data_IF_306348849895
#
_entry.id   IF_306348849895
#
_cell.length_a   1.000
_cell.length_b   1.000
_cell.length_c   1.000
_cell.angle_alpha   90.00
_cell.angle_beta   90.00
_cell.angle_gamma   90.00
#
_symmetry.space_group_name_H-M   'P 1'
#
loop_
_entity.id
_entity.type
_entity.pdbx_description
1 polymer ?
#
# COMPACT_ATOMS: atom_id res chain seq x y z
N UNK A 1 -17.60 -7.81 20.65
CA UNK A 1 -15.75 -7.05 20.59
C UNK A 1 -14.91 -7.90 20.05
N UNK A 2 -14.50 -8.94 20.68
CA UNK A 2 -13.26 -9.52 20.48
C UNK A 2 -13.25 -9.97 18.57
N UNK A 3 -14.52 -10.36 18.41
CA UNK A 3 -14.40 -11.07 17.26
C UNK A 3 -14.50 -9.57 16.00
N UNK A 4 -15.17 -8.74 16.10
CA UNK A 4 -14.70 -7.58 15.20
C UNK A 4 -13.36 -6.47 15.33
N UNK A 5 -12.35 -7.01 16.67
CA UNK A 5 -10.97 -6.70 16.31
C UNK A 5 -10.29 -7.48 15.74
N UNK A 6 -10.77 -8.51 15.61
CA UNK A 6 -9.89 -9.64 14.94
C UNK A 6 -10.27 -9.87 13.16
N UNK A 7 -11.60 -9.37 13.40
CA UNK A 7 -11.86 -8.69 11.52
C UNK A 7 -11.27 -8.04 10.86
N UNK A 8 -11.00 -6.54 11.93
CA UNK A 8 -10.33 -5.32 11.59
C UNK A 8 -8.75 -5.67 11.51
N UNK A 9 -8.18 -6.31 12.30
CA UNK A 9 -6.83 -6.53 12.30
C UNK A 9 -6.63 -7.57 10.74
N UNK A 10 -7.14 -8.87 10.47
CA UNK A 10 -7.05 -9.49 9.51
C UNK A 10 -7.17 -8.36 8.03
N UNK A 11 -8.27 -7.59 7.73
CA UNK A 11 -8.27 -6.59 7.12
C UNK A 11 -7.18 -6.11 6.67
N UNK A 12 -7.14 -5.18 8.14
CA UNK A 12 -5.64 -4.20 8.31
C UNK A 12 -4.24 -5.23 7.74
N UNK A 13 -4.31 -5.79 8.10
CA UNK A 13 -3.08 -7.29 7.88
C UNK A 13 -2.88 -7.41 6.78
N UNK A 14 -4.10 -7.42 5.73
CA UNK A 14 -4.05 -8.20 4.29
C UNK A 14 -4.15 -6.76 3.54
N UNK A 15 -4.75 -5.84 4.29
CA UNK A 15 -4.39 -4.25 3.14
C UNK A 15 -2.65 -3.87 3.29
N UNK A 16 -2.01 -4.18 4.34
CA UNK A 16 -0.21 -4.06 4.90
C UNK A 16 0.41 -5.01 3.66
N UNK A 17 -0.38 -6.13 3.52
CA UNK A 17 0.23 -7.05 2.56
C UNK A 17 -0.10 -6.77 1.19
N UNK A 18 -1.09 -6.00 0.89
CA UNK A 18 -1.20 -6.10 -0.47
C UNK A 18 -0.24 -4.45 -0.86
N UNK A 19 -0.22 -3.39 -0.18
CA UNK A 19 0.53 -2.11 -0.57
C UNK A 19 1.89 -2.64 -0.39
N UNK A 20 2.07 -2.90 0.86
CA UNK A 20 3.52 -3.63 1.12
C UNK A 20 4.13 -4.46 0.06
N UNK A 21 3.33 -5.14 -0.60
CA UNK A 21 3.99 -6.15 -1.64
C UNK A 21 3.67 -5.18 -3.22
N UNK A 22 2.96 -4.16 -3.37
CA UNK A 22 3.01 -3.76 -4.49
C UNK A 22 4.85 -3.26 -4.40
N UNK A 23 4.79 -2.36 -3.08
CA UNK A 23 5.99 -1.46 -2.77
C UNK A 23 7.60 -2.55 -3.14
N UNK A 24 7.29 -3.53 -3.29
CA UNK A 24 8.77 -4.54 -2.96
C UNK A 24 8.76 -4.73 -4.19
N UNK A 25 7.68 -5.29 -5.10
CA UNK A 25 7.67 -5.30 -6.83
C UNK A 25 7.86 -4.26 -7.51
N UNK A 26 7.58 -2.86 -7.03
CA UNK A 26 7.96 -1.81 -7.75
C UNK A 26 9.54 -1.16 -7.48
N UNK A 27 10.20 -1.65 -6.26
CA UNK A 27 11.21 -1.62 -5.68
C UNK A 27 11.92 -2.71 -6.96
N UNK A 28 11.92 -3.49 -7.18
CA UNK A 28 12.42 -4.49 -7.91
C UNK A 28 12.61 -4.27 -9.26
N UNK A 29 11.59 -4.22 -9.75
CA UNK A 29 11.40 -3.00 -11.42
C UNK A 29 12.00 -1.99 -11.27
N UNK A 30 12.05 -0.96 -10.58
CA UNK A 30 12.98 0.27 -10.94
C UNK A 30 14.40 -0.02 -10.78
N UNK A 31 14.42 -1.01 -9.78
CA UNK A 31 16.06 -1.66 -9.92
C UNK A 31 16.34 -1.98 -10.81
N UNK A 32 15.58 -3.16 -11.47
CA UNK A 32 16.07 -3.91 -13.36
C UNK A 32 15.47 -2.42 -14.23
N UNK A 33 15.13 -1.67 -14.04
CA UNK A 33 14.68 -0.60 -14.89
C UNK A 33 16.14 0.62 -15.45
N UNK A 34 16.40 0.63 -13.75
CA UNK A 34 17.90 1.39 -13.78
C UNK A 34 19.13 0.40 -14.51
N UNK A 35 19.14 -0.92 -13.80
CA UNK A 35 19.95 -1.91 -14.49
C UNK A 35 19.90 -1.54 -15.83
N UNK A 36 19.09 -2.00 -16.63
CA UNK A 36 18.93 -2.19 -18.27
C UNK A 36 19.18 -0.76 -18.62
N UNK A 37 19.95 0.11 -18.36
CA UNK A 37 20.51 1.57 -18.85
C UNK A 37 19.06 1.84 -19.71
N UNK A 38 18.17 1.78 -19.64
CA UNK A 38 16.90 2.59 -21.51
C UNK A 38 17.13 3.97 -20.71
N UNK A 39 17.32 4.70 -21.87
CA UNK A 39 17.21 5.90 -21.58
C UNK A 39 16.11 6.36 -21.39
N UNK A 40 15.66 7.27 -20.21
CA UNK A 40 14.63 8.06 -19.42
C UNK A 40 14.27 6.64 -18.42
N UNK A 41 14.33 5.77 -18.12
CA UNK A 41 13.82 4.94 -17.24
C UNK A 41 14.58 4.95 -15.86
N UNK A 42 14.33 3.90 -14.72
CA UNK A 42 12.97 5.01 -14.17
C UNK A 42 12.56 6.44 -14.43
N UNK A 43 11.89 6.89 -14.65
CA UNK A 43 11.30 8.56 -15.15
C UNK A 43 10.49 8.70 -13.48
N UNK A 44 10.34 10.12 -13.28
CA UNK A 44 10.15 10.55 -11.95
C UNK A 44 8.47 10.05 -11.60
N UNK A 45 7.77 9.88 -12.82
CA UNK A 45 6.36 9.73 -12.68
C UNK A 45 6.33 7.93 -12.32
N UNK A 46 7.13 7.22 -12.95
CA UNK A 46 7.38 5.69 -12.42
C UNK A 46 7.47 5.24 -11.13
N UNK A 47 8.44 6.36 -10.43
CA UNK A 47 9.77 6.22 -9.17
C UNK A 47 8.16 6.66 -8.35
N UNK A 48 7.21 7.80 -8.32
CA UNK A 48 6.10 8.43 -8.11
C UNK A 48 5.15 7.25 -7.34
N UNK A 49 4.89 6.88 -8.89
CA UNK A 49 3.45 5.67 -8.82
C UNK A 49 3.83 4.22 -8.39
N UNK A 50 5.08 3.71 -8.64
CA UNK A 50 5.84 2.20 -8.42
C UNK A 50 6.21 2.32 -6.79
N UNK A 51 6.96 3.12 -6.36
CA UNK A 51 7.37 3.09 -4.98
C UNK A 51 6.54 4.37 -4.16
N UNK A 52 6.45 5.51 -4.35
CA UNK A 52 5.84 6.39 -3.40
C UNK A 52 4.58 6.24 -2.85
N UNK A 53 3.67 5.86 -4.01
CA UNK A 53 2.64 5.48 -3.35
C UNK A 53 2.16 4.84 -2.73
N UNK A 54 2.30 3.83 -3.03
CA UNK A 54 2.69 2.23 -2.08
C UNK A 54 3.25 2.03 -0.92
N UNK A 55 4.48 3.10 -1.14
CA UNK A 55 4.94 3.16 0.35
C UNK A 55 3.92 3.99 1.20
N UNK A 56 3.76 5.55 0.54
CA UNK A 56 2.50 6.22 1.62
C UNK A 56 1.60 5.33 1.87
N UNK A 57 0.74 4.81 1.16
CA UNK A 57 -0.49 4.23 1.66
C UNK A 57 0.03 2.88 2.73
N UNK A 58 0.90 2.06 2.75
CA UNK A 58 2.06 1.34 3.91
C UNK A 58 1.88 2.10 4.82
N UNK A 59 2.50 3.03 5.11
CA UNK A 59 3.06 3.87 6.20
C UNK A 59 1.63 4.09 7.23
N UNK A 60 1.04 4.51 6.14
CA UNK A 60 -0.58 5.33 6.45
C UNK A 60 -1.15 4.23 7.62
N UNK A 61 -1.32 3.18 6.28
CA UNK A 61 -1.78 1.87 6.99
C UNK A 61 -1.16 1.38 8.45
N UNK A 62 0.08 1.83 8.55
CA UNK A 62 1.18 1.12 9.89
C UNK A 62 0.67 2.28 11.10
N UNK A 63 0.52 3.57 10.83
CA UNK A 63 0.37 4.27 11.65
C UNK A 63 -1.39 4.21 11.92
N UNK A 64 -2.34 4.10 11.51
CA UNK A 64 -3.99 3.48 11.95
C UNK A 64 -3.62 2.52 12.83
N UNK A 65 -2.56 0.95 12.59
CA UNK A 65 -3.00 0.34 13.38
C UNK A 65 -2.26 0.78 14.67
N UNK A 66 -0.87 1.82 14.90
CA UNK A 66 -0.14 1.92 16.14
C UNK A 66 -1.01 2.68 17.11
N UNK A 67 -1.89 3.37 16.42
CA UNK A 67 -2.95 4.35 16.94
C UNK A 67 -4.32 3.52 17.76
N UNK A 68 -4.86 2.32 17.03
CA UNK A 68 -5.55 1.47 17.27
C UNK A 68 -5.16 0.73 18.20
N UNK A 69 -4.12 0.38 18.64
CA UNK A 69 -3.00 -0.43 19.19
C UNK A 69 -3.10 -0.08 20.38
N UNK A 70 -2.25 1.56 20.51
CA UNK A 70 -1.61 2.28 21.50
C UNK A 70 -2.69 2.82 22.67
N UNK A 71 -4.21 2.99 22.03
CA UNK A 71 -5.20 3.61 22.24
C UNK A 71 -6.58 3.00 22.63
N UNK A 72 -7.56 3.05 22.44
CA UNK A 72 -8.73 3.01 22.82
C UNK A 72 -8.85 1.81 21.37
N UNK A 73 -9.06 0.87 21.59
CA UNK A 73 -9.17 -0.52 20.29
C UNK A 73 -10.22 -0.10 19.38
N UNK A 74 -10.31 0.79 18.35
CA UNK A 74 -11.32 1.14 18.11
C UNK A 74 -11.82 0.60 16.20
N UNK A 75 -12.03 -0.73 16.68
CA UNK A 75 -12.38 -1.88 15.00
C UNK A 75 -12.84 -1.29 14.39
N UNK A 76 -13.90 -0.05 14.17
CA UNK A 76 -14.88 0.07 13.18
C UNK A 76 -13.51 0.89 12.50
N UNK A 77 -13.07 1.54 13.18
CA UNK A 77 -12.58 2.55 12.21
C UNK A 77 -10.89 2.06 11.67
N UNK A 78 -10.27 1.23 12.34
CA UNK A 78 -8.98 0.29 11.31
C UNK A 78 -9.75 0.01 10.32
N UNK A 79 -11.04 -1.40 10.64
CA UNK A 79 -11.46 -1.84 9.69
C UNK A 79 -11.87 -0.84 8.04
N UNK A 80 -12.53 0.51 8.70
CA UNK A 80 -12.67 1.25 7.57
C UNK A 80 -11.51 1.73 6.99
N UNK A 81 -10.56 1.95 7.44
CA UNK A 81 -9.32 2.35 7.03
C UNK A 81 -8.82 1.24 5.89
N UNK A 82 -8.77 0.08 6.22
CA UNK A 82 -8.56 -0.84 5.47
C UNK A 82 -9.34 -1.51 4.43
N UNK A 83 -10.78 -1.19 4.29
CA UNK A 83 -11.64 -1.32 3.15
C UNK A 83 -11.39 -0.01 2.09
N UNK A 84 -11.35 1.40 2.71
CA UNK A 84 -10.54 2.66 2.11
C UNK A 84 -9.45 2.61 1.31
N UNK A 85 -8.72 1.68 1.86
CA UNK A 85 -7.02 1.39 1.52
C UNK A 85 -7.33 0.08 0.38
N UNK A 86 -8.32 -0.75 0.42
CA UNK A 86 -8.45 -1.97 -0.50
C UNK A 86 -9.16 -1.70 -1.83
N UNK A 87 -10.35 -0.64 -1.27
CA UNK A 87 -11.10 0.34 -2.69
C UNK A 87 -10.18 1.23 -3.43
N UNK A 88 -9.21 1.23 -2.56
CA UNK A 88 -8.35 2.44 -3.48
C UNK A 88 -7.04 1.88 -4.25
N UNK A 89 -7.01 0.06 -4.11
CA UNK A 89 -6.18 -0.85 -4.75
C UNK A 89 -6.61 -0.63 -6.10
N UNK A 90 -8.18 -0.71 -6.65
CA UNK A 90 -8.55 -1.05 -8.03
C UNK A 90 -8.29 0.09 -8.91
N UNK A 91 -8.39 1.69 -8.62
CA UNK A 91 -8.08 3.12 -9.32
C UNK A 91 -6.17 2.63 -9.39
N UNK A 92 -5.95 2.71 -8.54
CA UNK A 92 -4.32 2.55 -8.73
C UNK A 92 -3.74 1.52 -9.67
N UNK A 93 -4.37 0.25 -10.03
CA UNK A 93 -3.89 -1.03 -10.26
C UNK A 93 -5.10 -0.33 -12.17
N UNK A 94 -6.30 0.24 -12.21
CA UNK A 94 -6.62 0.40 -13.40
C UNK A 94 -5.54 1.92 -13.80
N UNK A 95 -5.74 2.73 -13.51
CA UNK A 95 -4.46 3.83 -14.04
C UNK A 95 -3.35 3.31 -13.94
N UNK A 96 -2.67 1.96 -14.27
CA UNK A 96 -1.81 1.75 -14.53
C UNK A 96 -1.62 1.52 -15.97
N UNK A 97 -1.45 2.59 -16.96
CA UNK A 97 -1.18 2.89 -17.94
C UNK A 97 0.43 2.78 -17.73
N UNK A 98 0.52 1.13 -18.74
CA UNK A 98 1.90 0.63 -18.72
C UNK A 98 2.41 1.31 -19.54
N UNK A 99 3.65 1.93 -18.41
CA UNK A 99 5.10 2.83 -18.98
C UNK A 99 5.98 1.56 -18.53
N UNK A 100 6.32 0.62 -19.25
CA UNK A 100 7.57 0.28 -19.62
C UNK A 100 8.03 1.12 -21.02
#
# INVERSE_FOLDING_TARGET
MRERLNVANIAMGFALFVWGGLYLLGSSLASEAANRRVPGLPNAGQLAYYLGFPTKMTMLLLIVTIICASGKRWAGFQLTAAIIALLAFFPYIIFYTGGI
#
